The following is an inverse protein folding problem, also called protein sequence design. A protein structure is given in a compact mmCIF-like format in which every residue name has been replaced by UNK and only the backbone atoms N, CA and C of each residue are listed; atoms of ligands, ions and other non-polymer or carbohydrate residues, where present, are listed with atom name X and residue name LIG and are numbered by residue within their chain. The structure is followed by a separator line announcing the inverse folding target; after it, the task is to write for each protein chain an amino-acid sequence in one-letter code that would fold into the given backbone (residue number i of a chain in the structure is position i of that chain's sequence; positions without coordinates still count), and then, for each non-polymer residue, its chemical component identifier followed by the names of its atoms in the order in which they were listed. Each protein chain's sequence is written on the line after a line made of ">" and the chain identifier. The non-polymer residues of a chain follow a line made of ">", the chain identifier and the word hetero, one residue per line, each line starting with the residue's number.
data_IF_621840559839
#
_entry.id   IF_621840559839
#
_cell.length_a   1.000
_cell.length_b   1.000
_cell.length_c   1.000
_cell.angle_alpha   90.00
_cell.angle_beta   90.00
_cell.angle_gamma   90.00
#
_symmetry.space_group_name_H-M   'P 1'
#
loop_
_entity.id
_entity.type
_entity.pdbx_description
1 polymer ?
#
# COMPACT_ATOMS: atom_id res chain seq x y z
N UNK A 1 32.87 3.85 2.31
CA UNK A 1 32.07 4.04 2.85
C UNK A 1 30.65 4.03 1.73
N UNK A 2 30.36 3.32 2.53
CA UNK A 2 28.23 3.09 1.07
C UNK A 2 27.72 4.17 2.16
N UNK A 3 27.05 5.04 0.98
CA UNK A 3 26.05 6.24 1.95
C UNK A 3 24.56 5.20 1.32
N UNK A 4 24.74 4.09 0.99
CA UNK A 4 22.62 3.14 0.88
C UNK A 4 22.15 3.29 2.33
N UNK A 5 20.95 4.35 2.38
CA UNK A 5 20.12 4.41 3.38
C UNK A 5 19.50 2.75 2.90
N UNK A 6 19.17 2.18 2.06
CA UNK A 6 18.55 0.56 2.31
C UNK A 6 19.59 -0.91 1.93
N UNK A 7 19.36 -1.81 2.77
CA UNK A 7 20.47 -2.75 2.83
C UNK A 7 20.71 -3.18 1.94
N UNK A 8 21.91 -3.64 1.91
CA UNK A 8 22.38 -4.63 0.36
C UNK A 8 21.67 -5.52 -0.14
N UNK A 9 21.31 -5.36 -1.63
CA UNK A 9 20.47 -6.69 -2.13
C UNK A 9 19.31 -5.86 -2.58
N UNK A 10 18.71 -4.35 -2.16
CA UNK A 10 17.54 -4.00 -2.65
C UNK A 10 17.52 -3.54 -3.76
N UNK A 11 17.07 -4.64 -4.89
CA UNK A 11 16.09 -4.37 -5.95
C UNK A 11 15.17 -3.61 -5.61
N UNK A 12 15.36 -2.61 -5.99
CA UNK A 12 14.30 -1.42 -5.25
C UNK A 12 13.60 -1.43 -6.81
N UNK A 13 11.87 -2.49 -7.40
CA UNK A 13 11.10 -2.58 -8.46
C UNK A 13 10.41 -1.30 -8.10
N UNK A 14 10.03 -1.22 -6.95
CA UNK A 14 8.92 -0.14 -6.64
C UNK A 14 9.27 0.40 -5.18
N UNK A 15 8.83 1.61 -4.89
CA UNK A 15 8.96 2.13 -3.71
C UNK A 15 7.37 3.36 -3.71
N UNK A 16 6.95 3.05 -2.78
CA UNK A 16 5.96 4.65 -2.28
C UNK A 16 6.15 4.49 -0.82
N UNK A 17 5.99 6.15 -0.54
CA UNK A 17 6.45 7.18 0.69
C UNK A 17 5.28 7.51 1.04
N UNK A 18 4.92 8.01 2.46
CA UNK A 18 4.22 8.36 2.75
C UNK A 18 4.78 9.28 4.13
N UNK A 19 4.53 10.52 3.84
CA UNK A 19 4.79 11.28 5.11
C UNK A 19 3.66 11.49 5.97
N UNK A 20 3.81 11.25 7.97
CA UNK A 20 3.26 11.49 8.51
C UNK A 20 3.38 12.79 9.13
N UNK A 21 2.34 13.72 8.92
CA UNK A 21 2.09 14.76 9.75
C UNK A 21 2.43 15.18 11.09
N UNK A 22 3.73 15.84 11.25
CA UNK A 22 4.13 15.81 12.84
C UNK A 22 4.74 14.60 13.74
N UNK A 23 5.62 13.17 13.07
CA UNK A 23 6.69 12.82 14.11
C UNK A 23 7.50 11.93 13.08
N UNK A 24 7.06 11.09 12.38
CA UNK A 24 7.67 9.71 11.09
C UNK A 24 7.96 9.91 9.93
N UNK A 25 8.29 9.64 9.36
CA UNK A 25 8.80 9.21 7.62
C UNK A 25 8.53 7.56 7.77
N UNK A 26 7.88 7.49 7.00
CA UNK A 26 7.21 5.89 6.37
C UNK A 26 7.47 5.51 5.19
N UNK A 27 8.58 4.83 4.40
CA UNK A 27 8.54 4.24 3.51
C UNK A 27 8.68 3.25 3.06
N UNK A 28 7.88 2.82 2.39
CA UNK A 28 7.07 1.11 2.20
C UNK A 28 8.17 0.44 0.81
N UNK A 29 8.94 -0.60 0.88
CA UNK A 29 9.51 -0.88 0.24
C UNK A 29 9.34 -2.41 -0.35
N UNK A 30 8.90 -2.61 -1.53
CA UNK A 30 9.39 -4.49 -1.89
C UNK A 30 11.00 -4.52 -2.22
N UNK A 31 11.54 -5.56 -1.56
CA UNK A 31 12.78 -5.65 -0.84
C UNK A 31 13.05 -6.89 -1.96
N UNK A 32 14.45 -7.28 -2.44
CA UNK A 32 14.89 -8.43 -2.92
C UNK A 32 14.44 -10.03 -2.18
N UNK A 33 14.14 -9.64 -1.00
CA UNK A 33 13.95 -10.83 -0.17
C UNK A 33 12.30 -10.97 -0.26
N UNK A 34 11.85 -10.49 -1.34
CA UNK A 34 10.46 -10.37 -2.12
C UNK A 34 9.28 -10.18 -0.61
N UNK A 35 9.69 -9.43 0.26
CA UNK A 35 8.75 -8.98 1.28
C UNK A 35 8.85 -7.07 0.86
N UNK A 36 7.70 -6.78 1.78
CA UNK A 36 7.28 -5.26 1.92
C UNK A 36 8.23 -5.07 3.19
N UNK A 37 8.83 -4.10 2.87
CA UNK A 37 9.63 -3.34 4.02
C UNK A 37 9.47 -2.16 4.53
N UNK A 38 8.81 -1.79 5.48
CA UNK A 38 8.96 -0.24 6.28
C UNK A 38 10.13 0.06 6.77
N UNK A 39 10.61 1.25 6.35
CA UNK A 39 11.28 2.04 6.44
C UNK A 39 10.55 3.56 7.31
N UNK A 40 11.11 3.36 9.05
CA UNK A 40 10.52 4.19 9.88
C UNK A 40 11.65 5.18 9.96
N UNK A 41 11.53 6.92 10.12
CA UNK A 41 12.50 7.60 10.20
C UNK A 41 11.84 8.59 11.00
N UNK A 42 12.22 8.74 12.67
CA UNK A 42 11.93 10.23 13.24
C UNK A 42 12.55 11.10 12.82
N UNK A 43 11.95 12.49 13.31
CA UNK A 43 11.74 14.19 13.21
C UNK A 43 13.70 13.98 13.29
N UNK A 44 14.47 13.47 14.37
CA UNK A 44 15.80 13.82 14.57
C UNK A 44 16.89 12.61 14.52
N UNK A 45 15.97 11.37 13.91
CA UNK A 45 16.59 10.27 13.72
C UNK A 45 17.56 10.26 12.48
N UNK A 46 19.07 9.75 12.69
CA UNK A 46 19.94 9.56 11.89
C UNK A 46 20.04 8.49 11.00
N UNK A 47 18.95 7.20 11.79
CA UNK A 47 18.89 6.04 10.92
C UNK A 47 17.69 5.49 11.35
N UNK A 48 17.18 4.69 10.00
CA UNK A 48 16.12 4.32 10.04
C UNK A 48 15.67 2.45 10.59
N UNK A 49 14.77 2.76 11.13
CA UNK A 49 14.16 1.51 12.01
C UNK A 49 13.45 0.54 10.57
N UNK A 50 13.77 -0.91 10.28
CA UNK A 50 13.21 -1.30 9.28
C UNK A 50 12.55 -2.86 9.85
N UNK A 51 11.16 -2.81 9.87
CA UNK A 51 10.24 -3.71 10.07
C UNK A 51 9.80 -4.55 8.67
N UNK A 52 9.68 -5.49 8.77
CA UNK A 52 8.82 -6.42 7.44
C UNK A 52 7.43 -6.12 7.75
N UNK A 53 6.61 -5.64 6.76
CA UNK A 53 5.41 -5.76 7.05
C UNK A 53 4.93 -7.58 6.61
N UNK A 54 4.07 -7.88 7.77
CA UNK A 54 3.85 -9.31 7.39
C UNK A 54 2.07 -9.19 6.79
N UNK A 55 2.13 -10.65 6.02
CA UNK A 55 1.26 -11.05 4.98
C UNK A 55 1.67 -11.63 3.75
N UNK A 56 0.55 -11.70 2.93
CA UNK A 56 0.69 -12.58 1.67
C UNK A 56 1.97 -12.14 1.08
N UNK A 57 2.53 -13.12 -0.04
CA UNK A 57 3.81 -12.96 -0.83
C UNK A 57 2.98 -12.17 -1.72
N UNK A 58 4.15 -11.17 -1.77
CA UNK A 58 4.40 -10.25 -3.22
C UNK A 58 5.12 -11.13 -4.28
N UNK A 59 3.80 -10.64 -5.50
CA UNK A 59 4.64 -10.85 -6.53
C UNK A 59 5.97 -10.25 -6.78
N UNK A 60 6.96 -10.68 -7.64
CA UNK A 60 8.33 -10.34 -8.01
C UNK A 60 8.04 -8.87 -8.53
N UNK A 61 8.54 -8.21 -7.93
CA UNK A 61 8.31 -6.71 -8.69
C UNK A 61 7.09 -6.22 -8.80
N UNK A 62 6.40 -6.49 -7.72
CA UNK A 62 5.12 -5.77 -7.32
C UNK A 62 4.77 -4.71 -7.07
N UNK A 63 4.22 -4.01 -7.37
CA UNK A 63 4.37 -2.14 -7.46
C UNK A 63 3.38 -2.25 -5.88
N UNK A 64 3.97 -1.02 -5.34
CA UNK A 64 3.03 -0.66 -3.86
C UNK A 64 2.72 0.58 -4.14
N UNK A 65 1.30 0.34 -3.54
CA UNK A 65 0.68 1.86 -3.26
C UNK A 65 0.38 1.97 -1.77
N UNK A 66 0.57 3.30 -0.85
CA UNK A 66 0.39 3.29 0.46
C UNK A 66 -0.52 4.51 0.15
N UNK A 67 -1.74 4.80 1.61
CA UNK A 67 -2.39 5.72 2.27
C UNK A 67 -2.35 5.99 3.53
N UNK A 68 -2.77 6.95 4.32
CA UNK A 68 -2.73 6.78 5.70
C UNK A 68 -4.26 8.34 6.00
N UNK A 69 -4.67 8.15 7.02
CA UNK A 69 -5.32 9.21 7.65
C UNK A 69 -5.43 9.35 8.92
N UNK A 70 -6.11 10.13 9.80
CA UNK A 70 -6.23 10.41 10.60
C UNK A 70 -5.39 11.62 11.73
N UNK A 71 -5.53 11.94 12.53
CA UNK A 71 -5.00 12.87 13.42
C UNK A 71 -4.96 12.37 14.73
N UNK A 72 -5.72 11.84 15.80
CA UNK A 72 -5.25 11.01 17.07
C UNK A 72 -4.91 9.63 16.31
N UNK A 73 -5.96 8.86 15.37
CA UNK A 73 -5.58 7.55 15.39
C UNK A 73 -4.80 7.71 13.93
N UNK A 74 -3.83 7.13 13.68
CA UNK A 74 -3.30 6.77 12.69
C UNK A 74 -3.54 5.70 11.91
N UNK A 75 -4.29 5.63 11.23
CA UNK A 75 -4.74 5.00 9.55
C UNK A 75 -3.78 4.62 8.56
N UNK A 76 -3.16 3.45 8.09
CA UNK A 76 -2.21 3.23 7.16
C UNK A 76 -2.73 1.83 6.39
N UNK A 77 -2.57 2.35 4.89
CA UNK A 77 -3.35 0.71 4.24
C UNK A 77 -1.99 0.87 3.09
N UNK A 78 -1.60 -0.32 3.24
CA UNK A 78 -0.70 -0.80 2.20
C UNK A 78 -1.40 -1.63 0.97
N UNK A 79 -0.91 -1.39 -0.05
CA UNK A 79 -2.05 -2.47 -1.20
C UNK A 79 -0.32 -2.91 -1.91
N UNK A 80 -0.40 -3.97 -2.48
CA UNK A 80 0.59 -4.21 -3.40
C UNK A 80 -0.13 -5.74 -3.83
N UNK A 81 0.51 -6.05 -4.95
CA UNK A 81 0.17 -7.12 -5.28
C UNK A 81 0.42 -8.23 -5.17
N UNK A 82 -0.24 -9.47 -5.26
CA UNK A 82 0.64 -11.15 -4.66
C UNK A 82 0.97 -11.78 -5.25
N UNK A 83 1.66 -12.77 -5.32
CA UNK A 83 2.29 -13.55 -6.30
C UNK A 83 0.71 -14.73 -6.91
N UNK A 84 -0.12 -15.01 -6.24
CA UNK A 84 -1.30 -15.64 -6.49
C UNK A 84 -2.40 -14.44 -7.78
N UNK A 85 -1.36 -13.23 -7.77
CA UNK A 85 -2.50 -12.58 -8.93
C UNK A 85 -3.53 -11.26 -8.12
N UNK A 86 -3.82 -11.45 -6.96
CA UNK A 86 -4.68 -10.52 -6.36
C UNK A 86 -4.10 -8.81 -5.82
N UNK A 87 -4.83 -8.23 -5.56
CA UNK A 87 -4.29 -6.95 -4.88
C UNK A 87 -4.77 -7.15 -3.41
N UNK A 88 -4.03 -7.14 -2.64
CA UNK A 88 -4.02 -7.04 -0.85
C UNK A 88 -3.77 -5.95 -0.46
N UNK A 89 -4.60 -5.74 0.66
CA UNK A 89 -4.94 -4.74 1.47
C UNK A 89 -3.73 -5.24 2.45
N UNK A 90 -2.88 -4.74 3.42
CA UNK A 90 -2.65 -4.58 4.89
C UNK A 90 -3.11 -3.28 5.63
N UNK A 91 -3.95 -3.84 6.80
CA UNK A 91 -3.93 -2.17 6.98
C UNK A 91 -3.63 -2.17 8.86
N UNK A 92 -2.92 -0.74 8.96
CA UNK A 92 -3.20 -0.71 10.16
C UNK A 92 -3.57 0.47 10.87
N UNK A 93 -4.05 0.45 12.32
CA UNK A 93 -3.90 1.26 13.50
C UNK A 93 -3.58 1.74 14.52
N UNK A 94 -3.05 2.54 14.75
CA UNK A 94 -2.38 3.07 15.89
C UNK A 94 -2.62 3.07 17.20
N UNK A 95 -4.20 2.74 17.16
CA UNK A 95 -4.74 2.41 18.36
C UNK A 95 -5.05 0.87 18.38
N UNK A 96 -5.02 0.07 18.23
CA UNK A 96 -5.76 -1.12 18.08
C UNK A 96 -4.72 -1.73 17.35
N UNK A 97 -3.54 -1.90 17.33
CA UNK A 97 -2.58 -2.92 17.02
C UNK A 97 -1.01 -2.03 17.07
N UNK A 98 -0.08 -2.56 17.24
CA UNK A 98 1.34 -2.36 16.83
C UNK A 98 2.09 -3.03 15.79
N UNK A 99 0.95 -3.74 14.98
CA UNK A 99 1.15 -4.32 13.56
C UNK A 99 0.19 -4.45 12.67
N UNK A 100 0.71 -4.79 11.13
CA UNK A 100 0.12 -4.52 10.02
C UNK A 100 -0.99 -6.07 10.19
N UNK A 101 -2.32 -5.49 9.76
CA UNK A 101 -3.33 -6.95 9.80
C UNK A 101 -3.50 -7.05 8.16
N UNK A 102 -3.79 -8.34 8.17
CA UNK A 102 -4.19 -8.60 6.36
C UNK A 102 -5.53 -8.59 6.32
N UNK A 103 -5.88 -7.30 5.33
CA UNK A 103 -7.39 -7.11 5.09
C UNK A 103 -7.73 -8.34 3.70
N UNK A 104 -9.12 -7.71 3.30
CA UNK A 104 -9.56 -8.52 2.17
C UNK A 104 -8.95 -7.84 0.46
N UNK A 105 -8.60 -9.35 -0.15
CA UNK A 105 -8.12 -9.41 -1.69
C UNK A 105 -9.28 -8.32 -1.96
N UNK A 106 -9.10 -7.56 -3.17
CA UNK A 106 -9.58 -6.61 -3.78
C UNK A 106 -10.56 -7.05 -5.01
N UNK A 107 -9.72 -7.46 -5.79
CA UNK A 107 -9.86 -8.86 -6.92
C UNK A 107 -8.31 -8.66 -7.51
N UNK A 108 -8.69 -9.17 -8.82
CA UNK A 108 -7.50 -10.07 -9.62
C UNK A 108 -6.91 -9.16 -10.58
N UNK A 109 -5.76 -9.41 -10.39
CA UNK A 109 -4.37 -8.42 -11.30
C UNK A 109 -4.00 -8.92 -12.67
N UNK A 110 -3.72 -8.54 -13.65
CA UNK A 110 -3.51 -8.83 -14.68
C UNK A 110 -1.90 -9.29 -14.70
N UNK A 111 -1.33 -10.29 -15.21
CA UNK A 111 0.08 -11.18 -14.95
C UNK A 111 1.01 -9.49 -15.68
N UNK A 112 2.20 -9.38 -14.98
CA UNK A 112 2.85 -8.27 -15.06
C UNK A 112 2.53 -6.97 -15.32
N UNK A 113 1.32 -6.63 -14.77
CA UNK A 113 1.01 -5.50 -14.43
C UNK A 113 1.81 -4.42 -13.04
N UNK A 114 1.88 -2.95 -14.02
CA UNK A 114 2.50 -2.20 -12.46
C UNK A 114 2.07 -1.19 -12.51
N UNK A 115 0.42 -1.08 -12.61
CA UNK A 115 -0.40 0.03 -12.69
C UNK A 115 -1.31 -0.22 -11.21
N UNK A 116 -0.87 0.54 -10.25
CA UNK A 116 -1.25 0.48 -9.01
C UNK A 116 -1.02 1.84 -8.19
N UNK A 117 -2.33 2.39 -8.22
CA UNK A 117 -2.70 3.60 -7.08
C UNK A 117 -3.25 3.41 -6.35
N UNK A 118 -3.28 4.14 -4.89
CA UNK A 118 -4.68 4.22 -3.70
C UNK A 118 -4.62 5.90 -3.63
N UNK A 119 -5.80 6.29 -3.29
CA UNK A 119 -6.40 7.40 -2.84
C UNK A 119 -7.08 6.96 -1.29
N UNK A 120 -6.93 8.20 -0.62
CA UNK A 120 -8.07 8.60 0.35
C UNK A 120 -8.59 9.64 0.29
N UNK A 121 -9.95 9.85 0.54
CA UNK A 121 -10.49 10.70 1.37
C UNK A 121 -10.98 10.72 2.33
N UNK A 122 -10.35 11.79 3.46
CA UNK A 122 -10.43 11.64 4.90
C UNK A 122 -10.78 13.03 5.72
N UNK A 123 -11.20 13.06 6.21
CA UNK A 123 -11.81 14.16 7.19
C UNK A 123 -11.15 14.07 8.75
N UNK A 124 -10.26 14.63 9.01
CA UNK A 124 -9.22 14.58 9.98
C UNK A 124 -9.62 13.03 10.98
N UNK A 125 -10.12 11.75 11.64
CA UNK A 125 -10.39 10.69 11.77
C UNK A 125 -11.34 10.11 11.21
N UNK A 126 -12.30 10.70 10.91
CA UNK A 126 -13.59 10.93 10.04
C UNK A 126 -12.85 10.02 8.40
N UNK A 127 -13.30 9.08 7.89
CA UNK A 127 -12.76 8.25 6.64
C UNK A 127 -14.31 8.53 6.11
N UNK A 128 -14.00 9.11 5.00
CA UNK A 128 -15.21 9.25 3.55
C UNK A 128 -15.33 7.88 2.20
N UNK A 129 -14.06 8.00 1.79
CA UNK A 129 -13.54 6.63 1.13
C UNK A 129 -11.92 6.38 0.91
N UNK A 130 -12.20 5.54 0.28
CA UNK A 130 -10.43 4.96 -0.08
C UNK A 130 -11.13 4.76 -1.62
N UNK A 131 -9.98 4.70 -2.67
CA UNK A 131 -10.20 4.18 -4.06
C UNK A 131 -9.03 3.52 -4.32
N UNK A 132 -8.68 2.14 -5.25
CA UNK A 132 -7.11 1.74 -5.18
C UNK A 132 -7.62 1.25 -6.75
N UNK A 133 -6.73 1.94 -7.54
CA UNK A 133 -7.15 1.59 -9.34
C UNK A 133 -5.95 0.56 -9.43
N UNK A 134 -6.47 -0.57 -10.25
CA UNK A 134 -5.35 -1.83 -11.03
C UNK A 134 -6.31 -2.29 -12.15
N UNK A 135 -4.88 -2.63 -13.20
CA UNK A 135 -5.17 -3.23 -14.04
C UNK A 135 -5.79 -4.90 -13.54
N UNK A 136 -7.03 -5.15 -14.04
CA UNK A 136 -7.50 -6.19 -14.04
C UNK A 136 -7.78 -6.92 -15.38
N UNK A 137 -7.57 -8.46 -15.28
CA UNK A 137 -7.47 -9.56 -16.27
C UNK A 137 -9.43 -9.30 -17.41
N UNK A 138 -10.27 -8.91 -16.11
CA UNK A 138 -11.34 -9.23 -17.24
C UNK A 138 -11.63 -7.14 -17.74
N UNK A 139 -10.58 -6.63 -17.67
CA UNK A 139 -10.48 -5.76 -18.08
C UNK A 139 -9.60 -4.75 -18.44
N UNK A 140 -8.57 -5.63 -19.23
CA UNK A 140 -6.93 -5.09 -19.39
C UNK A 140 -6.59 -3.79 -19.89
N UNK A 141 -7.68 -3.62 -20.61
CA UNK A 141 -6.95 -1.99 -21.80
C UNK A 141 -7.44 -0.73 -20.85
N UNK A 142 -8.09 -0.71 -19.75
CA UNK A 142 -8.42 0.03 -18.41
C UNK A 142 -8.71 -0.02 -17.30
N UNK A 143 -8.54 0.78 -16.56
CA UNK A 143 -8.33 0.65 -14.77
C UNK A 143 -9.68 0.13 -14.32
N UNK A 144 -9.42 -0.56 -13.96
CA UNK A 144 -10.25 -1.44 -12.32
C UNK A 144 -10.36 -0.74 -11.15
N UNK A 145 -11.32 -0.04 -10.57
CA UNK A 145 -11.24 0.51 -9.21
C UNK A 145 -11.59 0.11 -8.55
N UNK A 146 -11.28 -0.43 -7.00
CA UNK A 146 -12.08 -0.71 -5.68
C UNK A 146 -12.01 0.55 -5.32
N UNK A 147 -13.64 0.62 -4.38
CA UNK A 147 -13.41 1.64 -3.73
C UNK A 147 -14.26 1.02 -1.76
N UNK A 148 -13.93 1.55 -0.99
CA UNK A 148 -14.35 1.24 0.13
C UNK A 148 -15.19 2.32 0.63
N UNK A 149 -16.03 2.67 1.29
CA UNK A 149 -16.93 3.73 2.13
C UNK A 149 -17.65 2.59 3.58
N UNK A 150 -17.24 3.52 4.18
CA UNK A 150 -18.15 2.80 5.84
C UNK A 150 -19.67 2.17 5.74
N UNK A 151 -20.01 3.06 4.71
CA UNK A 151 -21.62 2.09 4.65
C UNK A 151 -21.87 1.07 3.88
N UNK A 152 -20.92 0.71 2.91
CA UNK A 152 -20.97 -0.42 1.60
C UNK A 152 -19.88 -1.20 2.05
N UNK A 153 -18.82 -1.05 2.66
CA UNK A 153 -17.17 -2.06 2.97
C UNK A 153 -16.92 -1.43 1.26
N UNK A 154 -15.84 -2.67 0.81
CA UNK A 154 -15.58 -3.22 -0.18
C UNK A 154 -16.12 -2.70 -1.35
N UNK A 155 -15.95 -2.34 -2.38
CA UNK A 155 -17.19 -2.62 -4.22
C UNK A 155 -15.91 -2.25 -4.76
N UNK A 156 -16.09 -2.91 -6.43
CA UNK A 156 -15.35 -2.69 -7.29
C UNK A 156 -16.60 -1.95 -8.65
N UNK A 157 -15.99 -0.80 -8.53
CA UNK A 157 -16.17 0.24 -10.30
C UNK A 157 -15.54 -0.24 -11.59
N UNK A 158 -16.07 -0.54 -12.87
CA UNK A 158 -15.34 -0.60 -13.77
C UNK A 158 -15.36 1.16 -14.77
N UNK A 159 -14.20 1.61 -14.89
CA UNK A 159 -14.85 2.82 -15.81
C UNK A 159 -15.09 2.54 -17.42
N UNK A 160 -16.24 2.39 -17.80
CA UNK A 160 -16.31 2.16 -18.90
C UNK A 160 -15.85 3.24 -19.52
N UNK A 161 -15.55 2.97 -20.95
CA UNK A 161 -15.01 4.05 -22.56
C UNK A 161 -16.41 4.63 -22.92
N UNK A 162 -17.20 5.80 -22.64
CA UNK A 162 -18.18 6.02 -23.69
C UNK A 162 -17.38 6.46 -24.76
N UNK A 163 -17.01 5.06 -25.86
CA UNK A 163 -16.96 5.78 -27.41
C UNK A 163 -17.64 6.39 -28.27
#
# INVERSE_FOLDING_TARGET
>A
MSNAIFPPGTVAGHMSEIVQTGSLWRTFVHCSDNKIHQLVRGVNALDYQNNVVPGPTPMLNSPVAVICWGVKVLHTHIFYFTDELKVQVMSWNSDVAGYFETGPTLGDVMECSIALYAQVEAHGDTLTEIRVGYQSPSNPETITESYYTPSTGWRTRIYHNEM
#
